data_IF_441237553864
#
_entry.id   IF_441237553864
#
_cell.length_a   1.000
_cell.length_b   1.000
_cell.length_c   1.000
_cell.angle_alpha   90.00
_cell.angle_beta   90.00
_cell.angle_gamma   90.00
#
_symmetry.space_group_name_H-M   'P 1'
#
loop_
_entity.id
_entity.type
_entity.pdbx_description
1 polymer ?
#
# COMPACT_ATOMS: atom_id res chain seq x y z
N UNK A 1 5.14 31.44 -13.89
CA UNK A 1 6.70 31.34 -13.21
C UNK A 1 7.54 30.64 -14.44
N UNK A 2 7.15 29.37 -15.72
CA UNK A 2 8.01 28.83 -16.35
C UNK A 2 8.53 30.28 -17.52
N UNK A 3 7.22 30.87 -18.03
CA UNK A 3 7.47 31.95 -18.64
C UNK A 3 8.31 32.75 -18.39
N UNK A 4 8.64 33.22 -17.28
CA UNK A 4 9.64 33.98 -16.77
C UNK A 4 11.28 34.14 -16.71
N UNK A 5 10.88 32.23 -16.80
CA UNK A 5 12.23 31.49 -17.08
C UNK A 5 12.47 30.80 -18.47
N UNK A 6 11.73 31.62 -19.50
CA UNK A 6 12.50 31.17 -20.74
C UNK A 6 11.97 29.76 -21.26
N UNK A 7 10.90 29.35 -20.47
CA UNK A 7 10.27 28.14 -20.95
C UNK A 7 9.26 28.55 -21.57
N UNK A 8 8.51 27.36 -22.55
CA UNK A 8 7.43 27.22 -23.13
C UNK A 8 6.17 27.31 -22.09
N UNK A 9 5.00 27.68 -22.40
CA UNK A 9 4.32 27.13 -20.81
C UNK A 9 3.73 26.04 -21.68
N UNK A 10 3.92 25.06 -20.98
CA UNK A 10 3.13 23.38 -21.21
C UNK A 10 1.57 23.19 -20.16
N UNK A 11 0.69 22.55 -20.66
CA UNK A 11 -0.60 22.25 -20.19
C UNK A 11 -0.30 20.99 -19.26
N UNK A 12 0.27 20.43 -18.28
CA UNK A 12 0.92 19.51 -17.78
C UNK A 12 -0.26 18.43 -17.47
N UNK A 13 -1.55 19.42 -16.86
CA UNK A 13 -2.28 18.57 -17.04
C UNK A 13 -3.33 18.17 -18.12
N UNK A 14 -3.11 18.49 -19.17
CA UNK A 14 -3.40 18.15 -20.57
C UNK A 14 -2.82 16.89 -21.59
N UNK A 15 -1.58 16.82 -20.79
CA UNK A 15 -0.61 15.19 -21.43
C UNK A 15 -0.87 14.24 -20.88
N UNK A 16 -1.46 13.43 -21.63
CA UNK A 16 -1.36 11.99 -21.14
C UNK A 16 -0.80 10.78 -20.95
N UNK A 17 0.82 11.62 -21.41
CA UNK A 17 1.85 11.14 -20.31
C UNK A 17 2.69 11.32 -19.10
N UNK A 18 1.96 12.95 -18.58
CA UNK A 18 2.32 13.39 -17.52
C UNK A 18 1.03 13.72 -16.74
N UNK A 19 -0.20 13.79 -17.03
CA UNK A 19 -1.25 13.42 -15.61
C UNK A 19 -1.50 12.13 -15.05
N UNK A 20 -0.81 11.25 -15.04
CA UNK A 20 -0.99 10.06 -14.31
C UNK A 20 -0.05 10.22 -13.24
N UNK A 21 1.52 10.32 -13.58
CA UNK A 21 2.82 10.67 -12.95
C UNK A 21 2.21 11.73 -11.32
N UNK A 22 1.55 12.87 -12.43
CA UNK A 22 1.34 14.02 -11.42
C UNK A 22 -0.29 13.42 -10.30
N UNK A 23 -1.07 12.56 -10.65
CA UNK A 23 -1.61 12.02 -9.83
C UNK A 23 -1.48 11.27 -9.09
N UNK A 24 -0.53 10.39 -9.35
CA UNK A 24 0.74 9.54 -8.52
C UNK A 24 1.23 10.58 -7.48
N UNK A 25 1.88 11.83 -7.61
CA UNK A 25 2.69 12.51 -6.36
C UNK A 25 1.76 13.12 -5.97
N UNK A 26 0.64 13.54 -6.49
CA UNK A 26 -0.19 14.15 -5.06
C UNK A 26 -0.90 13.20 -3.98
N UNK A 27 -0.94 11.67 -4.86
CA UNK A 27 -1.62 10.95 -3.65
C UNK A 27 -0.64 10.58 -2.86
N UNK A 28 0.35 10.17 -3.16
CA UNK A 28 1.75 10.11 -2.63
C UNK A 28 1.64 10.99 -1.48
N UNK A 29 2.06 12.71 -1.54
CA UNK A 29 2.03 13.43 -0.88
C UNK A 29 0.73 13.42 0.46
N UNK A 30 -0.18 13.50 -0.37
CA UNK A 30 -1.44 13.69 0.71
C UNK A 30 -0.99 12.71 1.81
N UNK A 31 -1.12 11.17 0.90
CA UNK A 31 -1.36 9.95 1.66
C UNK A 31 0.08 10.08 2.84
N UNK A 32 1.10 10.52 2.74
CA UNK A 32 2.60 10.55 3.41
C UNK A 32 2.35 10.54 4.96
N UNK A 33 1.77 11.66 5.10
CA UNK A 33 1.45 11.96 6.56
C UNK A 33 0.97 10.85 7.41
N UNK A 34 -0.57 10.66 6.82
CA UNK A 34 -1.27 9.58 8.02
C UNK A 34 -0.66 8.38 8.09
N UNK A 35 0.27 7.90 6.70
CA UNK A 35 0.88 6.31 6.80
C UNK A 35 1.68 6.46 7.54
N UNK A 36 2.96 7.73 7.69
CA UNK A 36 3.74 7.39 8.76
C UNK A 36 3.89 7.54 9.87
N UNK A 37 2.20 8.11 10.42
CA UNK A 37 2.17 7.98 11.60
C UNK A 37 1.53 6.70 12.19
N UNK A 38 0.95 5.87 11.61
CA UNK A 38 0.68 4.49 11.60
C UNK A 38 1.55 3.56 11.67
N UNK A 39 2.84 3.94 10.80
CA UNK A 39 4.10 3.40 11.09
C UNK A 39 4.99 3.42 12.15
N UNK A 40 4.83 4.97 12.88
CA UNK A 40 5.63 5.08 13.80
C UNK A 40 4.66 4.40 15.40
N UNK A 41 3.55 4.59 14.99
CA UNK A 41 2.49 4.07 16.25
C UNK A 41 3.28 2.42 16.76
N UNK A 42 3.16 1.62 15.40
CA UNK A 42 3.34 -0.12 15.54
C UNK A 42 5.52 0.10 15.84
N UNK A 43 5.98 0.76 15.28
CA UNK A 43 7.47 1.01 16.15
C UNK A 43 7.59 0.91 17.77
N UNK A 44 6.72 2.06 18.18
CA UNK A 44 6.55 2.10 19.58
C UNK A 44 6.11 0.76 19.88
N UNK A 45 5.68 -0.43 19.90
CA UNK A 45 5.20 -1.51 20.10
C UNK A 45 5.67 -2.46 20.06
N UNK A 46 7.14 -2.06 19.50
CA UNK A 46 8.48 -3.27 19.52
C UNK A 46 9.58 -3.27 20.88
N UNK A 47 9.25 -4.36 21.26
CA UNK A 47 9.99 -4.43 22.57
C UNK A 47 11.34 -4.10 22.50
N UNK A 48 12.11 -3.04 22.88
CA UNK A 48 12.96 -2.47 23.64
C UNK A 48 14.35 -3.48 23.97
N UNK A 49 13.55 -4.36 24.90
CA UNK A 49 14.97 -5.14 25.57
C UNK A 49 15.55 -6.49 24.05
N UNK A 50 14.76 -6.70 22.81
CA UNK A 50 15.43 -7.28 21.35
C UNK A 50 15.98 -6.34 21.10
N UNK A 51 16.47 -5.60 21.04
CA UNK A 51 17.17 -4.10 20.33
C UNK A 51 18.20 -4.45 21.54
N UNK A 52 18.37 -4.04 23.31
CA UNK A 52 19.27 -4.13 23.26
C UNK A 52 20.32 -5.57 23.61
N UNK A 53 19.57 -6.53 23.35
CA UNK A 53 19.77 -7.80 22.98
C UNK A 53 20.70 -7.89 22.00
N UNK A 54 20.21 -7.19 20.84
CA UNK A 54 20.88 -7.42 19.66
C UNK A 54 22.05 -6.65 19.79
N UNK A 55 22.37 -5.59 20.09
CA UNK A 55 23.43 -4.45 20.61
C UNK A 55 24.25 -5.52 21.25
N UNK A 56 24.10 -5.95 22.44
CA UNK A 56 25.17 -6.92 23.08
C UNK A 56 26.14 -8.05 22.26
N UNK A 57 24.76 -8.71 21.56
CA UNK A 57 25.13 -9.53 20.35
C UNK A 57 26.17 -8.61 18.99
N UNK A 58 26.88 -7.64 19.36
CA UNK A 58 27.36 -6.89 17.77
C UNK A 58 26.56 -6.20 17.18
N UNK A 59 25.35 -6.87 16.67
CA UNK A 59 24.74 -6.79 15.32
C UNK A 59 24.51 -5.05 14.92
N UNK A 60 24.69 -4.63 13.81
CA UNK A 60 24.83 -3.78 12.84
C UNK A 60 23.51 -3.29 13.16
N UNK A 61 23.27 -1.64 12.96
CA UNK A 61 21.83 -0.94 12.73
C UNK A 61 20.70 -2.18 12.03
N UNK A 62 21.49 -1.91 10.44
CA UNK A 62 20.96 -2.36 9.50
C UNK A 62 20.51 -4.04 9.28
N UNK A 63 21.48 -4.81 9.91
CA UNK A 63 21.25 -5.75 10.77
C UNK A 63 20.12 -5.89 11.62
N UNK A 64 20.10 -5.41 12.72
CA UNK A 64 18.88 -5.23 13.63
C UNK A 64 17.56 -5.09 12.60
N UNK A 65 17.69 -3.88 12.38
CA UNK A 65 16.58 -3.31 11.04
C UNK A 65 15.55 -4.56 10.35
N UNK A 66 16.66 -5.46 9.52
CA UNK A 66 15.84 -6.65 8.92
C UNK A 66 15.43 -7.66 9.58
N UNK A 67 16.28 -8.04 11.02
CA UNK A 67 16.08 -9.48 11.68
C UNK A 67 15.13 -9.15 12.60
N UNK A 68 14.65 -7.73 13.30
CA UNK A 68 13.77 -7.45 14.58
C UNK A 68 12.90 -6.71 13.59
N UNK A 69 13.20 -5.46 13.13
CA UNK A 69 12.33 -4.47 12.74
C UNK A 69 11.57 -5.29 11.46
N UNK A 70 11.70 -5.34 10.86
CA UNK A 70 11.33 -5.59 9.70
C UNK A 70 9.85 -7.18 9.70
N UNK A 71 10.27 -7.94 10.58
CA UNK A 71 9.26 -9.16 10.50
C UNK A 71 8.69 -9.06 11.58
N UNK A 72 8.24 -7.89 12.49
CA UNK A 72 7.47 -7.50 13.92
C UNK A 72 6.74 -6.56 12.98
N UNK A 73 6.95 -5.67 11.83
CA UNK A 73 6.24 -4.91 11.39
C UNK A 73 5.26 -5.02 10.51
N UNK A 74 5.69 -6.88 9.64
CA UNK A 74 5.17 -7.16 8.79
C UNK A 74 3.46 -7.10 8.81
N UNK A 75 2.91 -7.86 10.07
CA UNK A 75 1.73 -7.41 9.63
C UNK A 75 1.18 -6.09 9.55
N UNK A 76 1.56 -4.81 9.99
CA UNK A 76 1.18 -3.61 9.59
C UNK A 76 1.38 -3.12 8.21
N UNK A 77 2.80 -3.51 7.01
CA UNK A 77 2.61 -3.41 6.26
C UNK A 77 1.95 -3.84 5.41
N UNK A 78 1.22 -5.60 5.77
CA UNK A 78 0.41 -5.98 4.60
C UNK A 78 -0.50 -5.31 4.84
N UNK A 79 -1.61 -4.99 6.25
CA UNK A 79 -2.59 -4.18 6.00
C UNK A 79 -2.60 -2.82 5.59
N UNK A 80 -1.39 -2.33 5.38
CA UNK A 80 -1.28 -0.75 5.26
C UNK A 80 -1.18 -0.87 3.34
N UNK A 81 -1.02 -2.17 3.27
CA UNK A 81 -0.68 -2.08 1.44
C UNK A 81 -1.86 -2.62 1.39
N UNK A 82 -2.98 -3.13 1.47
CA UNK A 82 -4.53 -3.64 1.10
C UNK A 82 -4.97 -2.57 0.92
N UNK A 83 -5.08 -1.76 2.13
CA UNK A 83 -5.64 -0.37 2.44
C UNK A 83 -5.37 0.39 1.33
N UNK A 84 -4.47 0.80 0.66
CA UNK A 84 -3.52 1.03 -0.05
C UNK A 84 -4.12 0.82 -1.48
N UNK A 85 -3.83 -0.44 -1.72
CA UNK A 85 -4.00 -1.15 -2.80
C UNK A 85 -6.02 -0.78 -3.07
N UNK A 86 -6.44 -0.98 -2.49
CA UNK A 86 -8.02 -0.26 -2.47
C UNK A 86 -8.43 1.11 -2.07
N UNK A 87 -7.51 2.25 -1.82
CA UNK A 87 -7.62 3.75 -2.29
C UNK A 87 -7.52 3.64 -3.63
N UNK A 88 -6.26 3.17 -4.12
CA UNK A 88 -6.21 3.37 -5.54
C UNK A 88 -6.76 3.00 -6.63
N UNK A 89 -7.96 2.46 -6.37
CA UNK A 89 -9.05 1.33 -7.55
C UNK A 89 -10.10 2.44 -7.17
N UNK A 90 -10.22 3.35 -5.73
CA UNK A 90 -11.32 4.33 -5.49
C UNK A 90 -11.32 5.64 -5.68
N UNK A 91 -9.75 6.21 -6.33
CA UNK A 91 -9.25 7.36 -7.22
C UNK A 91 -10.11 8.21 -7.37
N UNK A 92 -10.63 9.49 -6.94
CA UNK A 92 -11.83 10.47 -7.55
C UNK A 92 -11.33 11.57 -7.75
N UNK A 93 -10.94 12.36 -6.55
CA UNK A 93 -10.70 13.80 -6.24
C UNK A 93 -9.38 14.34 -6.91
N UNK A 94 -8.41 13.28 -7.34
CA UNK A 94 -6.90 13.59 -7.95
C UNK A 94 -7.21 13.74 -9.43
N UNK A 95 -7.52 12.45 -9.98
CA UNK A 95 -8.24 12.78 -11.62
C UNK A 95 -9.34 13.16 -11.75
N UNK A 96 -10.50 14.35 -10.96
CA UNK A 96 -11.67 15.28 -11.18
C UNK A 96 -10.49 16.53 -11.00
N UNK A 97 -9.67 16.94 -10.39
CA UNK A 97 -9.37 18.07 -9.77
C UNK A 97 -7.99 18.75 -11.20
N UNK A 98 -6.84 16.99 -11.08
CA UNK A 98 -6.11 17.18 -11.87
C UNK A 98 -6.01 16.84 -13.54
N UNK A 99 -6.56 15.90 -13.34
CA UNK A 99 -6.85 15.04 -14.66
C UNK A 99 -7.45 16.01 -15.94
N UNK A 100 -8.06 17.09 -15.19
CA UNK A 100 -9.32 18.05 -16.01
C UNK A 100 -10.03 17.12 -17.07
N UNK A 101 -10.70 15.97 -16.43
CA UNK A 101 -11.57 14.87 -17.11
C UNK A 101 -11.05 14.03 -18.72
N UNK A 102 -10.07 14.24 -18.66
CA UNK A 102 -9.35 13.84 -19.82
C UNK A 102 -9.22 12.37 -20.13
N UNK A 103 -9.60 10.97 -21.06
CA UNK A 103 -9.56 10.16 -21.25
C UNK A 103 -8.91 9.34 -20.65
N UNK A 104 -7.37 9.97 -20.30
CA UNK A 104 -6.29 9.50 -19.89
C UNK A 104 -5.75 9.41 -18.24
N UNK A 105 -7.09 10.25 -17.76
CA UNK A 105 -7.04 10.48 -16.20
C UNK A 105 -8.29 9.62 -15.65
N UNK A 106 -9.30 9.26 -16.43
CA UNK A 106 -10.82 8.63 -15.72
C UNK A 106 -10.30 7.15 -14.77
N UNK A 107 -10.65 7.58 -13.56
CA UNK A 107 -10.83 6.22 -13.00
C UNK A 107 -12.47 5.64 -12.97
N UNK A 108 -12.59 4.76 -13.08
CA UNK A 108 -13.62 4.25 -12.72
C UNK A 108 -14.60 4.87 -11.72
N UNK A 109 -14.18 4.73 -10.74
CA UNK A 109 -14.90 5.95 -9.56
C UNK A 109 -14.92 7.05 -9.90
N UNK A 110 -14.86 8.18 -11.11
CA UNK A 110 -14.81 9.15 -11.39
C UNK A 110 -15.28 9.20 -12.64
N UNK A 111 -15.72 8.08 -13.31
CA UNK A 111 -16.49 7.68 -14.49
C UNK A 111 -18.27 7.55 -13.67
N UNK A 112 -17.80 6.49 -12.94
CA UNK A 112 -19.35 6.57 -12.20
C UNK A 112 -20.03 7.79 -11.48
N UNK A 113 -19.08 8.04 -11.35
CA UNK A 113 -19.44 9.95 -11.04
C UNK A 113 -20.10 10.93 -12.11
N UNK A 114 -19.32 10.67 -13.27
CA UNK A 114 -19.81 11.54 -14.30
C UNK A 114 -21.33 11.25 -14.81
N UNK A 115 -21.35 9.94 -14.53
CA UNK A 115 -22.43 9.23 -15.12
C UNK A 115 -23.80 9.38 -14.32
N UNK A 116 -23.54 9.63 -13.26
CA UNK A 116 -24.51 10.46 -12.31
C UNK A 116 -24.67 11.25 -11.72
N UNK A 117 -23.88 12.31 -12.56
CA UNK A 117 -24.26 13.74 -11.88
C UNK A 117 -23.86 14.44 -13.29
N UNK A 118 -23.15 13.90 -14.24
CA UNK A 118 -22.84 15.07 -15.37
C UNK A 118 -24.20 15.09 -16.42
N UNK A 119 -23.95 12.93 -16.75
CA UNK A 119 -25.26 12.65 -17.99
C UNK A 119 -26.05 11.99 -17.10
N UNK A 120 -26.47 12.45 -15.77
CA UNK A 120 -27.99 12.03 -15.33
C UNK A 120 -28.55 10.85 -15.57
N UNK A 121 -27.43 9.70 -15.84
CA UNK A 121 -27.65 8.44 -16.10
C UNK A 121 -27.68 7.51 -15.46
N UNK A 122 -28.48 7.32 -14.11
CA UNK A 122 -28.10 6.62 -12.80
C UNK A 122 -27.64 4.86 -13.39
N UNK A 123 -28.55 4.53 -14.00
CA UNK A 123 -28.52 3.22 -14.09
C UNK A 123 -27.00 2.79 -14.99
N UNK A 124 -26.56 3.95 -15.86
CA UNK A 124 -24.67 3.32 -15.88
C UNK A 124 -23.78 3.52 -14.85
N UNK A 125 -24.36 4.29 -14.01
CA UNK A 125 -23.25 5.34 -12.78
C UNK A 125 -23.73 3.51 -11.96
N UNK A 126 -25.00 3.61 -11.47
CA UNK A 126 -24.75 1.93 -10.55
C UNK A 126 -24.46 0.93 -10.99
N UNK A 127 -23.93 0.37 -12.46
CA UNK A 127 -23.56 -0.43 -13.28
C UNK A 127 -22.46 -0.51 -13.12
N UNK A 128 -21.63 0.76 -12.99
CA UNK A 128 -19.65 1.18 -13.17
C UNK A 128 -19.58 0.98 -11.50
N UNK A 129 -20.71 1.51 -10.87
CA UNK A 129 -20.17 1.27 -9.08
C UNK A 129 -20.16 -0.01 -8.64
N UNK A 130 -20.94 -0.94 -8.97
CA UNK A 130 -20.84 -2.56 -8.89
C UNK A 130 -19.80 -3.61 -9.70
N UNK A 131 -19.21 -2.75 -10.77
CA UNK A 131 -18.23 -3.34 -11.50
C UNK A 131 -16.95 -3.06 -10.21
N UNK A 132 -16.55 -1.79 -9.91
CA UNK A 132 -15.90 -1.23 -9.23
C UNK A 132 -16.15 -2.19 -7.85
N UNK A 133 -16.89 -2.52 -7.38
CA UNK A 133 -17.14 -3.15 -6.15
C UNK A 133 -16.76 -5.03 -6.30
N UNK A 134 -17.45 -5.06 -7.40
CA UNK A 134 -16.59 -6.56 -7.82
C UNK A 134 -15.17 -6.69 -7.92
N UNK A 135 -14.44 -5.78 -7.90
CA UNK A 135 -13.25 -5.86 -8.76
C UNK A 135 -12.42 -5.97 -7.14
N UNK A 136 -12.73 -4.64 -6.65
CA UNK A 136 -12.27 -4.70 -5.32
C UNK A 136 -12.33 -6.25 -4.59
N UNK A 137 -13.45 -6.17 -4.31
CA UNK A 137 -13.83 -7.76 -3.12
C UNK A 137 -12.80 -8.57 -3.94
N UNK A 138 -12.58 -8.67 -5.47
CA UNK A 138 -12.09 -10.18 -5.56
C UNK A 138 -10.48 -9.68 -5.48
N UNK A 139 -10.25 -8.48 -5.75
CA UNK A 139 -8.34 -8.70 -5.18
C UNK A 139 -8.17 -8.82 -3.51
N UNK A 140 -9.31 -8.16 -3.37
CA UNK A 140 -9.24 -8.42 -1.22
C UNK A 140 -9.01 -10.37 -0.81
N UNK A 141 -10.25 -11.15 -1.67
CA UNK A 141 -10.08 -12.10 -1.39
C UNK A 141 -8.99 -13.15 -1.58
N UNK A 142 -8.28 -12.77 -3.05
CA UNK A 142 -7.34 -13.19 -3.39
C UNK A 142 -5.83 -12.73 -2.25
N UNK A 143 -5.91 -11.76 -1.92
CA UNK A 143 -5.16 -10.77 -1.06
C UNK A 143 -4.89 -11.76 0.43
N UNK A 144 -5.84 -12.03 0.74
CA UNK A 144 -6.15 -12.57 2.51
C UNK A 144 -5.89 -13.60 1.74
N UNK A 145 -6.57 -14.93 0.99
CA UNK A 145 -5.80 -16.14 0.67
C UNK A 145 -4.52 -16.00 0.92
N UNK A 146 -3.66 -15.25 -0.09
CA UNK A 146 -2.42 -15.22 -0.29
C UNK A 146 -1.52 -14.48 0.93
N UNK A 147 -1.95 -13.97 2.15
CA UNK A 147 -1.09 -13.95 3.18
C UNK A 147 -1.78 -14.83 4.18
N UNK A 148 -2.95 -15.54 4.18
CA UNK A 148 -2.75 -16.78 5.33
C UNK A 148 -1.93 -17.96 5.01
N UNK A 149 -1.67 -18.08 3.62
CA UNK A 149 -0.72 -19.06 2.66
C UNK A 149 0.67 -18.77 3.21
N UNK A 150 0.73 -17.38 3.32
CA UNK A 150 2.24 -16.74 3.71
C UNK A 150 2.43 -16.98 5.60
N UNK A 151 1.66 -16.79 5.79
CA UNK A 151 1.75 -17.20 7.20
C UNK A 151 2.01 -18.61 7.65
N UNK A 152 1.39 -19.34 7.48
CA UNK A 152 1.14 -20.71 7.66
C UNK A 152 2.41 -21.13 7.43
N UNK A 153 2.94 -20.93 6.18
CA UNK A 153 4.44 -21.40 5.67
C UNK A 153 5.48 -21.04 6.76
N UNK A 154 5.02 -20.04 7.44
CA UNK A 154 6.19 -19.45 7.76
C UNK A 154 6.25 -20.06 9.39
N UNK A 155 4.72 -20.15 10.18
CA UNK A 155 4.18 -20.77 11.45
C UNK A 155 4.98 -22.23 11.24
N UNK A 156 4.97 -22.69 9.92
CA UNK A 156 5.70 -24.24 9.96
C UNK A 156 6.59 -24.47 9.69
N UNK A 157 7.49 -23.52 9.26
CA UNK A 157 9.21 -23.72 9.01
C UNK A 157 9.48 -23.33 10.84
N UNK A 158 8.83 -22.51 11.85
CA UNK A 158 9.09 -22.22 12.84
C UNK A 158 9.22 -23.31 13.33
N UNK A 159 8.20 -24.31 13.88
CA UNK A 159 7.99 -25.37 14.13
C UNK A 159 8.65 -26.33 14.09
N UNK A 160 9.41 -26.86 12.71
CA UNK A 160 9.95 -27.65 12.37
C UNK A 160 11.57 -27.66 12.89
N UNK A 161 11.97 -26.22 13.04
CA UNK A 161 13.89 -25.99 13.64
C UNK A 161 13.43 -25.43 14.92
N UNK A 162 12.44 -25.48 15.75
CA UNK A 162 12.16 -25.91 17.35
C UNK A 162 12.23 -27.68 17.34
N UNK A 163 11.52 -28.20 16.96
CA UNK A 163 11.25 -29.93 16.80
C UNK A 163 13.05 -30.29 16.90
N UNK A 164 13.61 -29.70 15.38
CA UNK A 164 14.81 -29.81 15.15
C UNK A 164 15.70 -29.90 16.08
N UNK A 165 16.04 -28.42 16.62
CA UNK A 165 16.61 -28.14 18.20
C UNK A 165 16.55 -28.82 19.05
N UNK A 166 15.19 -29.33 19.90
CA UNK A 166 14.68 -30.22 21.09
C UNK A 166 15.35 -31.40 20.78
N UNK A 167 15.74 -32.11 19.04
CA UNK A 167 16.17 -33.82 18.98
C UNK A 167 17.56 -33.44 18.90
N UNK A 168 17.90 -32.22 18.32
CA UNK A 168 20.19 -32.33 19.09
C UNK A 168 20.17 -32.52 19.91
N UNK A 169 19.42 -31.72 20.82
CA UNK A 169 19.57 -31.57 22.40
C UNK A 169 19.72 -32.96 23.17
N UNK A 170 18.58 -33.74 22.73
CA UNK A 170 18.40 -34.86 23.42
C UNK A 170 19.72 -35.69 23.02
N UNK A 171 19.92 -35.40 22.12
CA UNK A 171 21.26 -36.43 21.27
C UNK A 171 22.39 -36.85 21.63
N UNK A 172 22.87 -35.26 22.32
CA UNK A 172 24.16 -34.76 22.97
C UNK A 172 23.92 -34.86 24.77
N UNK A 173 22.68 -35.64 25.68
CA UNK A 173 22.71 -35.77 27.14
C UNK A 173 22.84 -37.36 26.58
#
# INVERSE_FOLDING_TARGET
IIEAFGGEPHLWASDPNLVIPLIVIAMTWKGMGGTSLIYLSNFQNIDRNLYEASRIDGASPFKRFIKITMPQMKSTILTLLILQIISVFQVFYEPLVIGNKGDSSISLMLLSYMYAFEDFEYAKAAATSVILALIIITFTIIYFIAIKRFEKKEKGGVKREKVHRCKTKKAKN
#
